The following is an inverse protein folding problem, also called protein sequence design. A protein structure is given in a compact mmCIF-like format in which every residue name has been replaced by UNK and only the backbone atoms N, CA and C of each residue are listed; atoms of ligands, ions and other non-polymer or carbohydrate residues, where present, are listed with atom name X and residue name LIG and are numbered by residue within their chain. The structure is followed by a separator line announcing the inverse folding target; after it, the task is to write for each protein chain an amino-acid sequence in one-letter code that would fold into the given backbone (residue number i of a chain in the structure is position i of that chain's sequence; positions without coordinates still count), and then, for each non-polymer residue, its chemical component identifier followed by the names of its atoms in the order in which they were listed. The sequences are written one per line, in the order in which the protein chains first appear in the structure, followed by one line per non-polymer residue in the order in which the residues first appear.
data_IF_911762013464
#
_entry.id   IF_911762013464
#
_cell.length_a   1.000
_cell.length_b   1.000
_cell.length_c   1.000
_cell.angle_alpha   90.00
_cell.angle_beta   90.00
_cell.angle_gamma   90.00
#
_symmetry.space_group_name_H-M   'P 1'
#
loop_
_entity.id
_entity.type
_entity.pdbx_description
1 polymer ?
#
# COMPACT_ATOMS: atom_id res chain seq x y z
N UNK A 1 -13.90 32.31 -15.48
CA UNK A 1 -13.01 32.01 -14.95
C UNK A 1 -13.35 30.94 -14.54
N UNK A 2 -12.45 30.02 -14.56
CA UNK A 2 -12.65 28.02 -14.78
C UNK A 2 -12.58 28.28 -13.10
N UNK A 3 -13.45 27.39 -12.50
CA UNK A 3 -13.42 26.80 -11.20
C UNK A 3 -12.62 25.98 -10.90
N UNK A 4 -12.18 25.95 -9.79
CA UNK A 4 -10.51 24.64 -9.52
C UNK A 4 -10.79 23.52 -9.84
N UNK A 5 -12.16 23.10 -9.75
CA UNK A 5 -12.73 21.73 -10.23
C UNK A 5 -12.35 21.29 -12.07
N UNK A 6 -13.33 22.56 -12.85
CA UNK A 6 -13.21 22.43 -14.42
C UNK A 6 -12.03 22.90 -14.22
N UNK A 7 -10.79 23.22 -13.83
CA UNK A 7 -9.44 23.54 -14.12
C UNK A 7 -8.72 21.81 -14.18
N UNK A 8 -9.19 21.23 -12.45
CA UNK A 8 -8.35 19.36 -12.77
C UNK A 8 -9.21 18.79 -13.61
N UNK A 9 -10.58 18.72 -14.12
CA UNK A 9 -10.83 18.24 -15.11
C UNK A 9 -9.90 18.57 -16.63
N UNK A 10 -9.75 19.68 -16.54
CA UNK A 10 -8.54 19.76 -17.99
C UNK A 10 -7.95 19.60 -17.59
N UNK A 11 -7.03 19.67 -16.68
CA UNK A 11 -5.60 18.32 -16.74
C UNK A 11 -6.08 17.25 -16.66
N UNK A 12 -7.04 16.33 -16.41
CA UNK A 12 -7.13 15.05 -15.90
C UNK A 12 -7.36 14.76 -17.88
N UNK A 13 -8.00 15.41 -18.82
CA UNK A 13 -7.91 15.53 -19.94
C UNK A 13 -6.65 15.52 -21.00
N UNK A 14 -5.87 16.19 -20.12
CA UNK A 14 -4.33 16.66 -20.55
C UNK A 14 -3.27 15.46 -20.31
N UNK A 15 -3.51 14.80 -19.23
CA UNK A 15 -2.72 13.65 -18.57
C UNK A 15 -3.31 12.55 -19.68
N UNK A 16 -4.62 12.14 -19.52
CA UNK A 16 -5.02 11.36 -19.97
C UNK A 16 -4.41 11.12 -21.55
N UNK A 17 -3.63 12.37 -22.39
CA UNK A 17 -3.63 12.20 -23.52
C UNK A 17 -1.97 11.69 -23.60
N UNK A 18 -1.44 12.95 -22.64
CA UNK A 18 0.19 12.32 -22.18
C UNK A 18 0.48 11.41 -22.13
N UNK A 19 -0.34 10.43 -21.25
CA UNK A 19 -0.33 8.96 -20.78
C UNK A 19 0.28 7.89 -22.05
N UNK A 20 -0.59 7.52 -22.81
CA UNK A 20 -0.18 7.04 -24.01
C UNK A 20 0.54 7.54 -24.83
N UNK A 21 1.20 9.10 -24.98
CA UNK A 21 2.13 9.57 -25.48
C UNK A 21 3.65 9.19 -25.73
N UNK A 22 4.11 8.34 -24.16
CA UNK A 22 5.40 7.14 -24.71
C UNK A 22 5.34 5.75 -23.65
N UNK A 23 5.87 5.01 -23.59
CA UNK A 23 6.27 3.90 -23.15
C UNK A 23 6.53 4.16 -21.71
N UNK A 24 6.89 4.97 -21.63
CA UNK A 24 7.95 5.13 -19.97
C UNK A 24 6.85 6.04 -19.08
N UNK A 25 5.81 7.04 -19.44
CA UNK A 25 5.13 7.87 -19.26
C UNK A 25 3.90 6.96 -18.74
N UNK A 26 3.57 5.33 -19.75
CA UNK A 26 2.58 4.52 -19.29
C UNK A 26 2.98 3.66 -18.09
N UNK A 27 4.07 3.01 -18.35
CA UNK A 27 5.11 2.67 -17.67
C UNK A 27 4.36 2.74 -16.32
N UNK A 28 5.12 3.85 -16.04
CA UNK A 28 5.20 4.64 -14.92
C UNK A 28 4.02 4.86 -14.15
N UNK A 29 2.92 5.36 -15.12
CA UNK A 29 1.37 5.08 -14.51
C UNK A 29 0.92 3.68 -14.22
N UNK A 30 1.43 2.78 -15.01
CA UNK A 30 1.10 1.05 -14.40
C UNK A 30 1.88 0.85 -13.01
N UNK A 31 3.09 1.25 -12.51
CA UNK A 31 3.77 0.98 -11.56
C UNK A 31 2.68 1.71 -10.31
N UNK A 32 2.24 2.61 -10.75
CA UNK A 32 1.86 3.99 -9.76
C UNK A 32 -0.20 3.21 -9.52
N UNK A 33 -0.41 2.83 -10.66
CA UNK A 33 -2.03 2.18 -10.62
C UNK A 33 -2.10 0.75 -9.72
N UNK A 34 -0.79 0.09 -9.83
CA UNK A 34 -0.53 -1.27 -9.20
C UNK A 34 -0.56 -1.21 -7.67
N UNK A 35 0.27 -0.42 -6.88
CA UNK A 35 0.15 0.09 -6.17
C UNK A 35 -1.14 0.43 -5.54
N UNK A 36 -2.09 1.01 -6.07
CA UNK A 36 -3.03 1.77 -5.70
C UNK A 36 -4.85 1.56 -6.47
N UNK A 37 -4.61 -0.08 -7.08
CA UNK A 37 -5.42 -1.06 -7.84
C UNK A 37 -6.52 -0.89 -7.33
N UNK A 38 -7.02 -0.52 -5.44
CA UNK A 38 -8.06 -0.35 -5.30
C UNK A 38 -9.06 0.57 -5.91
N UNK A 39 -8.34 1.71 -6.39
CA UNK A 39 -8.93 3.06 -6.94
C UNK A 39 -9.25 2.62 -8.63
N UNK A 40 -10.54 3.53 -8.97
CA UNK A 40 -10.56 3.35 -10.46
C UNK A 40 -9.50 3.81 -11.30
N UNK A 41 -9.89 3.49 -12.52
CA UNK A 41 -8.72 4.09 -13.78
C UNK A 41 -8.41 5.83 -13.36
N UNK A 42 -9.81 6.75 -13.34
CA UNK A 42 -9.50 8.23 -13.13
C UNK A 42 -8.94 8.69 -11.87
N UNK A 43 -9.06 8.08 -10.73
CA UNK A 43 -8.28 8.27 -9.89
C UNK A 43 -6.82 7.68 -9.50
N UNK A 44 -6.54 7.20 -10.19
CA UNK A 44 -5.02 6.22 -10.12
C UNK A 44 -4.07 7.10 -11.15
N UNK A 45 -4.77 7.76 -11.98
CA UNK A 45 -4.42 8.25 -13.09
C UNK A 45 -3.99 10.00 -12.75
N UNK A 46 -5.02 10.33 -11.72
CA UNK A 46 -5.07 12.02 -11.11
C UNK A 46 -4.41 11.54 -10.17
N UNK A 47 -4.10 10.37 -9.29
CA UNK A 47 -2.77 10.40 -8.44
C UNK A 47 -1.14 10.08 -9.05
N UNK A 48 -1.26 9.79 -10.19
CA UNK A 48 0.13 9.43 -10.93
C UNK A 48 0.08 10.82 -11.54
N UNK A 49 -0.11 11.71 -12.04
CA UNK A 49 -0.57 12.79 -12.59
C UNK A 49 0.47 13.68 -10.77
N UNK A 50 -0.33 13.63 -9.96
CA UNK A 50 0.21 14.55 -9.06
C UNK A 50 1.58 14.35 -7.79
N UNK A 51 1.23 12.73 -7.76
CA UNK A 51 2.16 12.31 -6.68
C UNK A 51 2.31 11.06 -7.51
N UNK A 52 3.48 10.25 -7.85
CA UNK A 52 3.64 9.07 -8.68
C UNK A 52 4.26 8.24 -7.69
N UNK A 53 4.94 8.60 -6.64
CA UNK A 53 5.44 7.78 -5.55
C UNK A 53 4.38 7.74 -4.50
N UNK A 54 2.98 7.58 -4.45
CA UNK A 54 2.11 6.92 -3.28
C UNK A 54 2.11 5.72 -3.54
N UNK A 55 2.08 5.30 -2.48
CA UNK A 55 1.97 3.87 -1.91
C UNK A 55 0.86 3.48 -1.27
N UNK A 56 -0.03 4.66 -0.44
CA UNK A 56 -1.55 4.18 0.31
C UNK A 56 -2.08 5.84 0.32
N UNK A 57 -2.72 5.66 -0.08
CA UNK A 57 -3.66 7.26 -0.40
C UNK A 57 -5.33 6.74 0.48
N UNK A 58 -5.83 7.51 1.37
CA UNK A 58 -6.85 7.85 1.60
C UNK A 58 -7.38 9.34 2.12
N UNK A 59 -8.79 9.54 2.30
CA UNK A 59 -9.34 11.17 2.40
C UNK A 59 -9.01 10.89 4.05
N UNK A 60 -8.94 12.53 4.27
CA UNK A 60 -8.60 12.87 5.70
C UNK A 60 -9.46 12.11 6.72
N UNK A 61 -10.81 11.39 6.69
CA UNK A 61 -11.62 11.56 7.92
C UNK A 61 -11.68 9.68 7.97
N UNK A 62 -10.85 8.95 6.76
CA UNK A 62 -10.76 7.84 6.70
C UNK A 62 -9.28 7.70 7.68
N UNK A 63 -8.51 8.38 7.69
CA UNK A 63 -6.98 8.25 8.11
C UNK A 63 -7.38 9.14 9.74
N UNK A 64 -7.99 10.20 10.10
CA UNK A 64 -8.86 10.56 11.29
C UNK A 64 -9.24 9.54 11.90
N UNK A 65 -10.34 9.04 11.65
CA UNK A 65 -11.51 8.38 11.94
C UNK A 65 -11.32 6.93 12.60
N UNK A 66 -10.99 6.46 11.58
CA UNK A 66 -10.85 4.40 11.22
C UNK A 66 -9.71 4.09 11.40
N UNK A 67 -8.47 5.15 11.44
CA UNK A 67 -6.95 4.89 11.47
C UNK A 67 -6.29 4.98 12.26
N UNK A 68 -7.07 6.33 12.83
CA UNK A 68 -6.57 6.88 14.33
C UNK A 68 -4.98 7.80 14.48
N UNK A 69 -4.91 8.18 12.56
CA UNK A 69 -3.71 8.49 12.89
C UNK A 69 -4.13 10.44 11.84
N UNK A 70 -2.80 11.68 11.53
CA UNK A 70 -3.76 12.42 11.49
C UNK A 70 -2.63 13.14 10.36
N UNK A 71 -3.09 14.04 9.52
CA UNK A 71 -2.55 14.14 8.18
C UNK A 71 -2.03 15.42 8.80
N UNK A 72 -0.29 15.53 8.63
CA UNK A 72 0.51 16.40 9.05
C UNK A 72 -0.02 17.66 8.44
N UNK A 73 -0.12 19.04 9.36
CA UNK A 73 0.00 20.66 9.10
C UNK A 73 0.83 20.77 7.90
N UNK A 74 0.23 21.22 6.93
CA UNK A 74 1.02 21.41 5.91
C UNK A 74 0.63 20.82 4.48
N UNK A 75 0.26 19.71 4.45
CA UNK A 75 0.57 18.70 3.70
C UNK A 75 -0.32 18.58 2.74
N UNK A 76 -0.21 18.46 1.40
CA UNK A 76 -0.87 18.60 -0.05
C UNK A 76 -1.66 17.87 -0.37
N UNK A 77 -2.88 17.37 -0.33
CA UNK A 77 -3.45 16.91 -0.88
C UNK A 77 -3.57 16.47 -2.12
N UNK A 78 -3.86 15.30 -2.61
CA UNK A 78 -3.90 15.06 -4.13
C UNK A 78 -5.71 14.93 -4.11
N UNK A 79 -6.15 15.69 -5.41
CA UNK A 79 -6.83 16.26 -5.85
C UNK A 79 -7.67 15.40 -7.01
N UNK A 80 -8.25 14.58 -6.51
CA UNK A 80 -9.42 13.76 -7.41
C UNK A 80 -10.79 14.19 -7.92
N UNK A 81 -10.81 14.23 -9.05
CA UNK A 81 -12.31 14.57 -9.82
C UNK A 81 -13.04 13.69 -9.55
N UNK A 82 -14.17 13.87 -9.45
CA UNK A 82 -15.76 13.28 -9.38
C UNK A 82 -16.25 13.69 -10.58
N UNK A 83 -16.16 13.41 -11.45
CA UNK A 83 -17.02 14.06 -12.96
C UNK A 83 -18.52 13.52 -13.36
N UNK A 84 -19.23 12.64 -11.97
CA UNK A 84 -20.35 11.70 -12.00
C UNK A 84 -21.56 12.92 -12.61
N UNK A 85 -21.63 13.94 -12.17
CA UNK A 85 -22.74 14.82 -11.93
C UNK A 85 -23.05 15.80 -12.70
N UNK A 86 -23.64 16.57 -12.78
CA UNK A 86 -23.34 17.96 -13.67
C UNK A 86 -22.72 18.79 -13.44
N UNK A 87 -21.91 19.05 -12.32
CA UNK A 87 -20.45 19.80 -12.69
C UNK A 87 -19.61 18.80 -11.57
N UNK A 88 -18.00 18.84 -12.14
CA UNK A 88 -16.88 18.02 -11.60
C UNK A 88 -16.81 18.63 -9.87
N UNK A 89 -16.74 17.52 -9.30
CA UNK A 89 -16.18 17.75 -7.94
C UNK A 89 -14.91 17.73 -7.52
N UNK A 90 -14.46 18.04 -6.43
CA UNK A 90 -13.11 17.93 -5.72
C UNK A 90 -13.13 16.93 -4.94
N UNK A 91 -12.65 15.61 -4.44
CA UNK A 91 -12.16 15.07 -2.98
C UNK A 91 -10.53 14.96 -3.01
N UNK A 92 -9.91 15.24 -1.83
CA UNK A 92 -9.06 15.17 -1.69
C UNK A 92 -8.83 13.93 -0.79
N UNK A 93 -7.11 12.91 -1.49
CA UNK A 93 -6.79 12.03 -0.57
C UNK A 93 -5.41 12.50 -0.60
N UNK A 94 -4.87 12.05 0.69
CA UNK A 94 -3.65 12.27 1.24
C UNK A 94 -2.62 10.33 1.14
N UNK A 95 -1.39 10.20 0.78
CA UNK A 95 -0.58 9.14 1.55
C UNK A 95 -0.51 9.21 2.37
N UNK A 96 -0.13 8.16 2.87
CA UNK A 96 0.52 7.45 4.36
C UNK A 96 1.60 8.10 4.63
N UNK A 97 2.62 8.27 3.81
CA UNK A 97 3.73 9.81 4.35
C UNK A 97 3.42 10.44 4.96
N UNK A 98 1.87 11.40 4.59
CA UNK A 98 1.27 12.41 4.99
C UNK A 98 0.99 12.46 6.43
N UNK A 99 0.90 10.82 7.11
CA UNK A 99 0.29 10.91 8.38
C UNK A 99 1.20 11.08 9.30
N UNK A 100 0.83 11.28 10.41
CA UNK A 100 1.86 10.85 12.21
C UNK A 100 1.15 9.86 12.63
N UNK A 101 1.21 9.63 13.72
CA UNK A 101 0.73 8.72 14.63
C UNK A 101 0.71 8.95 16.22
N UNK A 102 -0.31 8.45 16.43
CA UNK A 102 -1.01 8.67 17.91
C UNK A 102 -0.73 7.45 18.32
N UNK A 103 -0.85 6.65 19.98
CA UNK A 103 -0.96 5.70 20.25
C UNK A 103 -1.58 4.71 20.14
N UNK A 104 -3.26 4.76 19.61
CA UNK A 104 -3.90 3.57 18.95
C UNK A 104 -3.92 3.64 17.33
N UNK A 105 -2.59 4.79 16.71
CA UNK A 105 -2.90 4.67 15.06
C UNK A 105 -2.45 2.94 14.75
N UNK A 106 -3.70 3.12 13.54
CA UNK A 106 -3.74 1.26 12.76
C UNK A 106 -2.53 2.25 11.87
N UNK A 107 -1.82 1.04 11.18
CA UNK A 107 -1.05 0.81 9.83
C UNK A 107 -1.81 -0.40 9.17
N UNK A 108 -2.41 0.46 7.81
CA UNK A 108 -2.93 -0.20 6.70
C UNK A 108 -1.51 -1.46 6.16
N UNK A 109 -2.38 -2.73 6.19
CA UNK A 109 -1.66 -3.99 5.44
C UNK A 109 -1.59 -3.81 3.93
N UNK A 110 -0.43 -3.97 4.13
CA UNK A 110 0.07 -3.69 2.15
C UNK A 110 1.22 -4.52 2.12
N UNK A 111 0.26 -5.77 0.96
CA UNK A 111 1.17 -6.91 1.43
C UNK A 111 2.43 -6.91 0.64
N UNK A 112 2.96 -7.62 0.87
CA UNK A 112 4.43 -7.86 -0.57
C UNK A 112 4.57 -9.46 -0.80
N UNK A 113 4.95 -9.58 -1.85
CA UNK A 113 5.17 -10.37 -2.31
C UNK A 113 6.64 -11.33 -2.11
N UNK A 114 6.77 -12.31 -1.83
CA UNK A 114 8.42 -12.89 -1.28
C UNK A 114 7.86 -14.63 -2.20
N UNK A 115 9.22 -14.64 -2.14
CA UNK A 115 9.67 -16.32 -2.69
C UNK A 115 8.23 -17.05 -1.77
N UNK A 116 8.44 -17.07 -0.80
CA UNK A 116 7.39 -18.35 -0.44
C UNK A 116 6.08 -17.96 -0.69
N UNK A 117 5.75 -16.87 -1.21
CA UNK A 117 4.30 -16.45 -1.58
C UNK A 117 3.89 -17.10 -2.91
N UNK A 118 4.89 -17.22 -3.94
CA UNK A 118 4.95 -17.71 -5.11
C UNK A 118 3.93 -18.61 -5.86
N UNK A 119 4.33 -20.28 -5.02
CA UNK A 119 3.16 -21.26 -5.14
C UNK A 119 1.94 -21.31 -4.80
N UNK A 120 1.93 -20.81 -3.74
CA UNK A 120 0.27 -20.51 -3.53
C UNK A 120 -0.87 -19.63 -3.81
N UNK A 121 -0.17 -18.67 -4.37
CA UNK A 121 -0.40 -17.60 -5.34
C UNK A 121 -0.39 -18.11 -7.23
N UNK A 122 0.53 -19.25 -7.01
CA UNK A 122 0.50 -19.71 -8.77
C UNK A 122 -0.86 -20.70 -8.44
N UNK A 123 -0.88 -21.82 -7.84
CA UNK A 123 -2.25 -22.48 -7.34
C UNK A 123 -3.20 -21.83 -7.04
N UNK A 124 -3.54 -20.42 -6.76
CA UNK A 124 -4.77 -19.35 -7.02
C UNK A 124 -4.92 -19.14 -8.00
N UNK A 125 -4.00 -19.01 -8.64
CA UNK A 125 -4.76 -18.90 -10.49
C UNK A 125 -4.88 -19.53 -11.20
N UNK A 126 -4.41 -20.86 -10.93
CA UNK A 126 -4.72 -22.11 -12.07
C UNK A 126 -6.48 -22.51 -11.70
N UNK A 127 -6.42 -21.42 -10.26
CA UNK A 127 -8.31 -22.72 -9.42
C UNK A 127 -8.76 -21.88 -10.09
N UNK A 128 -8.33 -20.26 -10.29
CA UNK A 128 -9.37 -19.55 -10.33
C UNK A 128 -9.66 -19.22 -11.97
N UNK A 129 -8.40 -18.76 -12.59
CA UNK A 129 -8.66 -18.85 -14.25
C UNK A 129 -8.58 -19.88 -15.20
N UNK A 130 -7.75 -21.06 -14.59
CA UNK A 130 -7.48 -22.22 -15.94
C UNK A 130 -6.15 -22.07 -15.71
N UNK A 131 -5.32 -21.19 -15.27
CA UNK A 131 -4.22 -21.44 -15.93
C UNK A 131 -3.15 -21.40 -15.51
N UNK A 132 -2.96 -23.10 -15.75
CA UNK A 132 -1.40 -23.21 -14.78
C UNK A 132 -0.21 -22.94 -15.36
N UNK A 133 0.81 -22.70 -14.77
CA UNK A 133 2.63 -22.63 -14.87
C UNK A 133 3.31 -23.09 -14.36
N UNK A 134 4.55 -23.41 -14.88
CA UNK A 134 5.84 -23.50 -14.57
C UNK A 134 6.44 -22.09 -13.75
N UNK A 135 6.47 -20.60 -14.04
CA UNK A 135 6.87 -19.62 -13.78
C UNK A 135 5.73 -18.55 -13.80
N UNK A 136 5.86 -17.70 -12.45
CA UNK A 136 4.76 -16.76 -12.20
C UNK A 136 4.57 -15.83 -13.04
N UNK A 137 6.19 -14.95 -13.18
CA UNK A 137 5.76 -14.08 -15.13
C UNK A 137 4.87 -14.78 -15.88
N UNK A 138 4.69 -15.53 -16.28
CA UNK A 138 4.19 -16.56 -17.57
C UNK A 138 2.76 -16.51 -17.11
N UNK A 139 2.62 -17.13 -15.92
CA UNK A 139 1.48 -17.83 -15.36
C UNK A 139 0.49 -16.13 -15.60
N UNK A 140 1.49 -14.97 -15.14
CA UNK A 140 0.05 -13.61 -14.70
C UNK A 140 0.07 -13.11 -16.31
N UNK A 141 1.16 -13.25 -17.00
CA UNK A 141 0.68 -12.86 -18.68
C UNK A 141 -0.32 -13.71 -18.89
N UNK A 142 -0.39 -14.78 -19.04
CA UNK A 142 -1.65 -16.05 -19.67
C UNK A 142 -2.95 -15.56 -18.98
N UNK A 143 -2.88 -15.18 -17.98
CA UNK A 143 -4.35 -14.56 -16.99
C UNK A 143 -4.27 -13.20 -17.71
N UNK A 144 -3.47 -12.53 -17.85
CA UNK A 144 -3.99 -11.16 -18.62
C UNK A 144 -4.26 -11.60 -19.46
N UNK A 145 -4.01 -12.41 -20.76
CA UNK A 145 -4.29 -12.43 -22.15
C UNK A 145 -5.98 -13.26 -21.99
N UNK A 146 -6.15 -13.87 -21.15
CA UNK A 146 -7.33 -14.00 -20.91
C UNK A 146 -8.63 -13.15 -20.69
N UNK A 147 -8.19 -12.55 -19.52
CA UNK A 147 -9.01 -11.51 -19.35
C UNK A 147 -9.27 -10.11 -20.30
N UNK A 148 -8.30 -10.07 -20.77
CA UNK A 148 -8.43 -8.62 -22.00
C UNK A 148 -9.30 -9.84 -23.13
N UNK A 149 -9.09 -10.72 -23.53
CA UNK A 149 -10.36 -11.48 -24.16
C UNK A 149 -11.34 -11.45 -23.57
N UNK A 150 -11.84 -12.15 -23.06
CA UNK A 150 -12.87 -11.53 -21.66
C UNK A 150 -13.65 -10.32 -21.84
N UNK A 151 -13.11 -9.61 -21.28
CA UNK A 151 -13.10 -8.38 -21.43
C UNK A 151 -13.38 -7.33 -22.79
N UNK A 152 -12.84 -7.65 -23.68
CA UNK A 152 -12.75 -7.09 -24.70
C UNK A 152 -14.33 -7.99 -25.40
N UNK A 153 -14.67 -9.01 -25.47
CA UNK A 153 -15.90 -10.03 -25.17
C UNK A 153 -17.26 -9.18 -24.87
N UNK A 154 -17.15 -8.65 -23.74
CA UNK A 154 -18.36 -8.33 -22.93
C UNK A 154 -18.21 -6.70 -23.29
N UNK A 155 -17.82 -6.23 -23.55
CA UNK A 155 -17.26 -4.61 -23.84
C UNK A 155 -17.16 -3.77 -24.93
N UNK A 156 -17.10 -4.55 -26.15
CA UNK A 156 -16.46 -4.12 -27.72
C UNK A 156 -17.46 -3.08 -28.32
N UNK A 157 -18.37 -3.22 -28.42
CA UNK A 157 -19.77 -2.04 -28.74
C UNK A 157 -19.65 -0.82 -28.12
N UNK A 158 -19.20 -0.53 -26.88
CA UNK A 158 -19.00 0.87 -25.75
C UNK A 158 -17.64 0.85 -26.56
N UNK A 159 -16.69 0.49 -26.43
CA UNK A 159 -15.20 0.80 -27.56
C UNK A 159 -15.19 1.13 -28.88
N UNK A 160 -15.93 0.28 -29.53
CA UNK A 160 -15.95 0.82 -30.90
C UNK A 160 -16.81 2.24 -30.80
N UNK A 161 -17.95 2.59 -30.30
CA UNK A 161 -18.65 3.98 -30.12
C UNK A 161 -17.89 5.02 -29.77
N UNK A 162 -16.47 4.61 -29.48
CA UNK A 162 -15.91 6.16 -28.58
C UNK A 162 -14.50 6.06 -29.07
N UNK A 163 -14.06 5.38 -30.70
CA UNK A 163 -12.79 5.39 -31.46
C UNK A 163 -12.90 6.82 -32.28
N UNK A 164 -13.88 7.19 -32.56
CA UNK A 164 -14.23 8.27 -33.51
C UNK A 164 -12.87 9.33 -33.20
N UNK A 165 -11.81 10.07 -33.76
CA UNK A 165 -10.91 11.31 -33.70
C UNK A 165 -10.01 10.60 -33.24
N UNK A 166 -9.67 9.45 -32.57
CA UNK A 166 -8.57 8.97 -32.42
C UNK A 166 -7.77 8.10 -33.41
N UNK A 167 -7.09 7.47 -33.08
CA UNK A 167 -5.82 6.89 -34.48
C UNK A 167 -6.80 5.23 -34.89
N UNK A 168 -7.58 4.48 -33.84
CA UNK A 168 -7.98 3.46 -34.17
C UNK A 168 -9.64 3.70 -35.08
N UNK A 169 -9.91 5.51 -35.78
CA UNK A 169 -10.98 5.47 -36.62
C UNK A 169 -10.92 4.57 -37.50
N UNK A 170 -9.73 4.58 -38.40
CA UNK A 170 -9.43 4.20 -39.88
C UNK A 170 -9.39 2.66 -39.57
N UNK A 171 -9.68 2.24 -38.58
CA UNK A 171 -9.37 0.22 -38.32
C UNK A 171 -10.35 -0.06 -37.84
N UNK A 172 -10.42 -1.56 -38.80
CA UNK A 172 -11.61 -2.64 -38.81
C UNK A 172 -11.72 -3.29 -37.43
N UNK A 173 -13.12 -3.44 -37.48
CA UNK A 173 -13.39 -4.11 -36.21
C UNK A 173 -12.16 -4.84 -35.71
N UNK A 174 -11.98 -5.74 -36.58
CA UNK A 174 -10.53 -6.36 -36.20
C UNK A 174 -9.54 -6.14 -35.95
N UNK A 175 -9.10 -5.51 -36.88
CA UNK A 175 -8.11 -4.35 -36.17
C UNK A 175 -7.88 -3.93 -34.92
N UNK A 176 -9.08 -3.08 -34.80
CA UNK A 176 -9.68 -2.79 -33.44
C UNK A 176 -9.21 -3.61 -32.26
N UNK A 177 -9.82 -4.36 -32.27
CA UNK A 177 -9.90 -6.03 -31.35
C UNK A 177 -8.72 -6.03 -31.27
N UNK A 178 -7.50 -6.84 -32.09
CA UNK A 178 -6.31 -6.57 -32.16
C UNK A 178 -5.31 -6.09 -31.04
N UNK A 179 -5.63 -4.47 -31.39
CA UNK A 179 -4.52 -3.41 -30.56
C UNK A 179 -5.20 -3.05 -29.38
N UNK A 180 -6.65 -3.38 -28.96
CA UNK A 180 -7.19 -3.53 -27.70
C UNK A 180 -6.72 -4.88 -26.55
N UNK A 181 -7.04 -5.63 -27.19
CA UNK A 181 -6.28 -7.09 -26.55
C UNK A 181 -4.92 -6.95 -26.53
N UNK A 182 -3.93 -6.34 -27.16
CA UNK A 182 -2.41 -6.23 -27.40
C UNK A 182 -2.01 -5.18 -26.10
N UNK A 183 -2.57 -4.56 -26.26
CA UNK A 183 -2.60 -3.22 -25.06
C UNK A 183 -2.79 -3.30 -23.95
N UNK A 184 -4.30 -4.12 -23.56
CA UNK A 184 -4.00 -4.12 -22.39
C UNK A 184 -3.72 -5.41 -21.78
N UNK A 185 -3.20 -6.75 -22.55
CA UNK A 185 -2.35 -7.68 -21.95
C UNK A 185 -1.41 -6.99 -21.38
N UNK A 186 -0.57 -6.76 -22.41
CA UNK A 186 0.65 -6.07 -21.50
C UNK A 186 0.95 -4.82 -20.52
N UNK A 187 -0.24 -4.53 -20.34
CA UNK A 187 -0.65 -3.13 -19.62
C UNK A 187 -1.07 -3.93 -17.96
N UNK A 188 -2.00 -5.25 -18.66
CA UNK A 188 -2.45 -5.84 -17.34
C UNK A 188 -0.95 -6.67 -16.49
N UNK A 189 -0.61 -7.72 -17.53
CA UNK A 189 0.70 -7.96 -17.04
C UNK A 189 1.74 -7.49 -16.60
N UNK A 190 2.05 -6.42 -17.15
CA UNK A 190 3.02 -5.36 -16.35
C UNK A 190 2.56 -4.66 -15.20
N UNK A 191 1.44 -4.35 -14.78
CA UNK A 191 0.84 -3.43 -13.08
C UNK A 191 0.85 -4.69 -12.70
N UNK A 192 0.34 -5.83 -12.69
CA UNK A 192 0.55 -7.64 -12.16
C UNK A 192 1.77 -7.68 -11.59
N UNK A 193 2.86 -7.96 -12.94
CA UNK A 193 4.43 -7.88 -12.31
C UNK A 193 4.64 -7.14 -11.07
N UNK A 194 4.43 -5.68 -11.92
CA UNK A 194 5.51 -4.74 -10.99
C UNK A 194 4.44 -4.90 -9.47
N UNK A 195 3.67 -4.83 -9.26
CA UNK A 195 3.11 -4.87 -7.69
C UNK A 195 3.10 -6.57 -6.64
N UNK A 196 2.97 -7.66 -8.03
CA UNK A 196 3.92 -8.64 -7.25
C UNK A 196 5.10 -8.43 -7.12
N UNK A 197 6.23 -7.48 -6.98
CA UNK A 197 7.74 -7.34 -6.76
C UNK A 197 8.77 -7.92 -7.72
N UNK A 198 7.91 -8.04 -8.86
CA UNK A 198 9.22 -8.22 -10.08
C UNK A 198 9.30 -7.11 -11.05
N UNK A 199 10.42 -7.29 -12.07
CA UNK A 199 11.19 -6.27 -12.42
C UNK A 199 10.47 -6.13 -13.99
N UNK A 200 9.25 -6.13 -13.80
CA UNK A 200 8.59 -5.99 -15.78
C UNK A 200 9.83 -5.52 -16.76
N UNK A 201 10.43 -4.55 -16.35
CA UNK A 201 11.71 -3.95 -17.71
C UNK A 201 12.45 -4.88 -18.14
N UNK A 202 12.75 -6.28 -17.40
CA UNK A 202 13.11 -7.23 -17.63
C UNK A 202 12.45 -8.17 -18.69
N UNK A 203 11.36 -7.95 -19.19
CA UNK A 203 9.95 -8.76 -19.84
C UNK A 203 9.85 -8.21 -20.89
N UNK A 204 9.90 -6.56 -20.61
CA UNK A 204 9.26 -5.43 -21.37
C UNK A 204 10.30 -4.42 -21.89
N UNK A 205 10.10 -4.80 -23.29
CA UNK A 205 10.83 -2.97 -24.51
C UNK A 205 9.66 -2.19 -24.83
N UNK A 206 10.46 -1.69 -25.54
CA UNK A 206 9.24 -0.08 -25.62
C UNK A 206 8.62 -0.89 -27.09
N UNK A 207 8.49 -2.00 -27.83
CA UNK A 207 8.05 -2.63 -28.68
C UNK A 207 6.99 -3.32 -28.81
N UNK A 208 6.86 -4.06 -27.08
CA UNK A 208 5.72 -4.24 -26.87
C UNK A 208 4.28 -3.16 -26.39
N UNK A 209 5.22 -2.09 -26.54
CA UNK A 209 3.82 -1.24 -26.00
C UNK A 209 3.44 -0.71 -27.41
N UNK A 210 3.47 -0.68 -28.51
CA UNK A 210 3.47 -0.12 -29.66
C UNK A 210 1.88 0.34 -29.99
N UNK A 211 0.88 -0.70 -29.49
CA UNK A 211 -0.45 -0.55 -29.44
C UNK A 211 -1.19 0.74 -28.41
N UNK A 212 -0.20 0.85 -27.54
CA UNK A 212 -0.70 1.52 -26.79
C UNK A 212 -1.20 3.45 -27.49
N UNK A 213 -0.39 3.15 -28.39
CA UNK A 213 -0.54 4.77 -29.40
C UNK A 213 -1.55 5.02 -29.86
N UNK A 214 -2.01 4.40 -30.36
CA UNK A 214 -3.47 4.14 -30.93
C UNK A 214 -4.40 4.86 -29.86
N UNK A 215 -4.45 4.43 -28.72
CA UNK A 215 -5.12 4.99 -27.66
C UNK A 215 -4.79 6.42 -27.37
N UNK A 216 -4.96 7.55 -28.20
CA UNK A 216 -4.20 8.21 -28.51
C UNK A 216 -5.50 9.88 -28.09
N UNK A 217 -6.95 9.68 -27.64
CA UNK A 217 -7.70 10.53 -27.48
C UNK A 217 -8.23 10.04 -25.55
N UNK A 218 -8.69 10.98 -24.92
CA UNK A 218 -9.19 11.09 -23.43
C UNK A 218 -10.16 9.54 -23.38
N UNK A 219 -11.42 9.29 -23.97
CA UNK A 219 -12.03 8.58 -24.59
C UNK A 219 -11.65 7.25 -24.40
N UNK A 220 -10.69 6.51 -25.57
CA UNK A 220 -9.72 5.96 -25.88
C UNK A 220 -8.97 5.41 -24.60
N UNK A 221 -8.09 6.43 -24.51
CA UNK A 221 -7.47 6.03 -22.87
C UNK A 221 -8.05 5.84 -21.95
N UNK A 222 -9.32 6.04 -21.79
CA UNK A 222 -10.33 6.01 -20.46
C UNK A 222 -10.72 4.67 -20.63
N UNK A 223 -11.08 4.08 -21.64
CA UNK A 223 -11.18 3.01 -21.75
C UNK A 223 -10.42 1.37 -21.68
N UNK A 224 -9.37 1.97 -22.64
CA UNK A 224 -7.87 1.03 -21.81
C UNK A 224 -7.69 1.47 -20.63
N UNK A 225 -7.48 2.10 -20.09
CA UNK A 225 -7.50 2.70 -18.71
C UNK A 225 -8.30 1.53 -17.89
N UNK A 226 -9.18 2.10 -18.05
CA UNK A 226 -10.66 1.26 -17.17
C UNK A 226 -9.93 -0.28 -17.06
N UNK A 227 -9.98 -1.03 -18.14
CA UNK A 227 -10.30 -2.26 -18.51
C UNK A 227 -8.85 -2.93 -17.76
N UNK A 228 -7.82 -2.11 -17.69
CA UNK A 228 -6.73 -2.05 -17.45
C UNK A 228 -6.58 -2.40 -15.79
N UNK A 229 -7.48 -1.26 -14.86
CA UNK A 229 -7.79 -1.17 -13.55
C UNK A 229 -8.36 -2.13 -12.91
N UNK A 230 -9.81 -2.09 -13.55
CA UNK A 230 -10.61 -3.45 -13.30
C UNK A 230 -9.98 -4.47 -13.39
N UNK A 231 -9.02 -5.17 -14.48
CA UNK A 231 -8.85 -6.50 -14.20
C UNK A 231 -7.53 -7.04 -13.16
N UNK A 232 -6.92 -5.75 -13.24
CA UNK A 232 -5.39 -5.72 -12.18
C UNK A 232 -6.42 -5.81 -10.55
N UNK A 233 -7.34 -4.72 -10.53
CA UNK A 233 -8.26 -4.93 -9.30
C UNK A 233 -8.65 -6.21 -9.04
N UNK A 234 -9.23 -6.83 -10.06
CA UNK A 234 -9.60 -8.12 -9.98
C UNK A 234 -8.78 -9.03 -9.14
N UNK A 235 -8.06 -9.04 -9.76
CA UNK A 235 -6.31 -9.94 -9.81
C UNK A 235 -5.94 -10.12 -8.25
N UNK A 236 -5.37 -8.45 -8.54
CA UNK A 236 -4.49 -8.31 -6.85
C UNK A 236 -4.93 -8.34 -5.81
N UNK A 237 -6.88 -8.26 -5.34
CA UNK A 237 -7.49 -8.92 -4.61
C UNK A 237 -7.07 -9.72 -4.26
N UNK A 238 -7.33 -10.63 -5.18
CA UNK A 238 -7.32 -12.31 -4.48
C UNK A 238 -5.45 -12.39 -4.46
N UNK A 239 -4.81 -12.34 -5.54
CA UNK A 239 -3.55 -12.45 -4.51
C UNK A 239 -3.05 -11.86 -2.87
N UNK A 240 -3.69 -10.57 -2.76
CA UNK A 240 -3.97 -10.30 -1.46
C UNK A 240 -4.20 -11.30 -0.46
N UNK A 241 -5.29 -11.44 -0.86
CA UNK A 241 -5.70 -12.26 -0.07
C UNK A 241 -5.33 -14.08 0.29
N UNK A 242 -5.11 -14.15 -0.81
CA UNK A 242 -4.12 -15.76 -0.82
C UNK A 242 -2.85 -15.09 -0.15
N UNK A 243 -2.05 -14.27 -0.37
CA UNK A 243 -0.83 -13.96 0.61
C UNK A 243 -0.92 -13.77 2.35
N UNK A 244 -2.02 -13.31 2.32
CA UNK A 244 -3.12 -12.75 3.77
C UNK A 244 -3.58 -14.71 4.89
N UNK A 245 -3.60 -15.02 3.94
CA UNK A 245 -4.32 -16.81 3.96
C UNK A 245 -3.03 -17.57 4.81
N UNK A 246 -1.96 -17.15 3.75
CA UNK A 246 -0.55 -18.11 4.18
C UNK A 246 0.41 -17.13 5.06
N UNK A 247 0.35 -16.02 4.76
CA UNK A 247 0.71 -15.58 6.25
C UNK A 247 0.14 -16.22 7.85
N UNK A 248 -1.44 -16.25 7.64
CA UNK A 248 -1.88 -16.34 8.94
C UNK A 248 -1.31 -17.73 8.94
N UNK A 249 -2.17 -18.90 8.15
CA UNK A 249 -1.55 -20.19 8.59
C UNK A 249 -0.31 -20.18 9.13
N UNK A 250 0.74 -19.63 8.71
CA UNK A 250 2.63 -20.48 8.76
C UNK A 250 2.55 -19.83 10.09
N UNK A 251 1.90 -18.15 10.56
CA UNK A 251 1.75 -17.89 11.85
C UNK A 251 1.04 -19.24 12.86
N UNK A 252 0.09 -19.62 12.75
CA UNK A 252 -0.88 -20.41 13.39
C UNK A 252 0.21 -21.61 13.59
N UNK A 253 0.95 -22.66 12.82
CA UNK A 253 1.84 -23.65 12.85
C UNK A 253 2.89 -23.49 13.58
N UNK A 254 3.70 -22.08 13.43
CA UNK A 254 4.83 -21.84 14.57
C UNK A 254 4.24 -21.74 16.02
N UNK A 255 3.37 -21.39 16.26
CA UNK A 255 2.80 -21.07 17.78
C UNK A 255 2.22 -22.66 18.11
N UNK A 256 1.70 -23.04 17.23
CA UNK A 256 1.57 -24.69 17.83
C UNK A 256 2.87 -25.18 18.58
N UNK A 257 3.62 -25.37 16.97
CA UNK A 257 4.94 -25.65 17.55
C UNK A 257 5.90 -25.29 18.43
N UNK A 258 5.46 -23.77 18.91
CA UNK A 258 6.43 -23.19 20.27
C UNK A 258 5.71 -24.12 21.66
N UNK A 259 4.41 -24.32 21.47
CA UNK A 259 3.58 -24.70 22.72
C UNK A 259 3.95 -26.35 22.63
N UNK A 260 4.66 -27.12 21.66
CA UNK A 260 5.14 -28.36 21.93
C UNK A 260 6.63 -28.36 22.26
N UNK A 261 7.48 -27.45 22.71
CA UNK A 261 8.88 -28.26 23.12
C UNK A 261 8.33 -28.67 24.75
N UNK A 262 8.93 -29.39 25.26
CA UNK A 262 8.38 -29.77 26.92
C UNK A 262 9.28 -28.73 27.41
N UNK A 263 8.24 -28.56 29.08
CA UNK A 263 9.17 -27.57 30.01
C UNK A 263 10.06 -27.62 30.36
N UNK A 264 11.74 -26.97 29.64
CA UNK A 264 12.65 -27.31 30.84
C UNK A 264 12.58 -26.35 31.52
N UNK A 265 12.45 -27.03 32.92
CA UNK A 265 12.91 -26.95 34.41
C UNK A 265 12.00 -26.75 35.01
N UNK A 266 11.68 -28.08 35.22
CA UNK A 266 10.65 -28.44 36.58
C UNK A 266 11.50 -29.07 37.34
N UNK A 267 12.50 -28.63 37.74
CA UNK A 267 13.92 -29.04 38.92
C UNK A 267 14.33 -27.68 39.73
N UNK A 268 13.84 -26.90 40.13
CA UNK A 268 13.74 -26.47 41.35
C UNK A 268 12.59 -25.04 42.00
N UNK A 269 11.68 -26.30 42.52
CA UNK A 269 10.72 -25.97 42.89
C UNK A 269 11.46 -25.99 44.76
N UNK A 270 11.93 -24.68 45.05
CA UNK A 270 12.09 -24.19 46.25
C UNK A 270 10.65 -25.10 46.87
N UNK A 271 10.80 -25.39 48.30
CA UNK A 271 9.53 -25.77 49.12
C UNK A 271 9.12 -24.57 49.71
N UNK A 272 7.60 -24.41 49.62
CA UNK A 272 6.90 -23.43 50.41
C UNK A 272 7.24 -23.96 52.15
N UNK A 273 7.27 -22.85 52.85
CA UNK A 273 7.33 -23.61 54.32
C UNK A 273 5.85 -23.33 54.47
N UNK A 274 5.09 -24.48 55.22
CA UNK A 274 4.10 -24.56 55.23
C UNK A 274 4.21 -24.90 56.82
N UNK A 275 3.43 -23.88 58.00
CA UNK A 275 3.76 -23.37 59.10
C UNK A 275 2.86 -24.65 59.91
N UNK A 276 3.69 -25.72 60.37
CA UNK A 276 3.21 -26.66 61.26
C UNK A 276 2.59 -26.33 62.96
N UNK A 277 1.34 -26.61 63.16
CA UNK A 277 0.42 -26.70 64.10
C UNK A 277 1.11 -27.44 65.33
N UNK A 278 1.75 -26.45 66.25
CA UNK A 278 1.88 -27.31 67.46
C UNK A 278 1.63 -26.52 68.39
N UNK A 279 0.54 -27.43 68.82
CA UNK A 279 0.01 -26.99 70.02
C UNK A 279 0.42 -27.27 71.83
N UNK A 280 0.93 -26.51 72.27
CA UNK A 280 0.82 -25.90 73.73
C UNK A 280 1.52 -26.89 74.84
N UNK A 281 2.42 -26.95 75.56
CA UNK A 281 2.38 -26.55 76.97
C UNK A 281 3.57 -26.19 77.50
N UNK A 282 3.69 -25.71 79.00
CA UNK A 282 4.24 -25.17 80.12
C UNK A 282 5.12 -23.98 80.04
N UNK A 283 4.67 -23.47 81.49
CA UNK A 283 5.31 -22.30 82.23
C UNK A 283 6.49 -21.98 82.06
N UNK A 284 7.19 -20.68 82.37
CA UNK A 284 6.78 -19.61 82.96
C UNK A 284 7.95 -18.83 82.95
N UNK A 285 7.29 -17.35 83.87
CA UNK A 285 7.78 -15.67 83.19
C UNK A 285 9.19 -15.16 83.48
N UNK A 286 9.28 -14.06 82.38
CA UNK A 286 10.81 -13.05 82.85
C UNK A 286 10.70 -12.23 81.90
N UNK A 287 10.41 -10.79 83.18
CA UNK A 287 10.68 -9.97 83.04
C UNK A 287 10.37 -8.76 81.50
N UNK A 288 9.65 -7.88 81.94
CA UNK A 288 9.39 -6.33 81.30
C UNK A 288 10.06 -5.53 81.64
N UNK A 289 11.00 -4.83 80.64
CA UNK A 289 11.99 -3.35 81.35
C UNK A 289 11.79 -3.40 79.44
N UNK A 290 12.65 -1.93 79.11
CA UNK A 290 11.55 -0.34 79.60
C UNK A 290 11.69 0.47 78.37
N UNK A 291 11.09 1.44 78.06
CA UNK A 291 11.12 3.04 76.94
C UNK A 291 11.75 3.70 77.02
N UNK A 292 12.54 4.57 76.33
CA UNK A 292 13.15 5.53 75.92
C UNK A 292 14.86 5.64 76.37
N UNK A 293 15.57 6.57 75.12
CA UNK A 293 15.36 7.88 75.10
C UNK A 293 15.89 8.24 73.84
N UNK A 294 15.28 9.27 72.90
CA UNK A 294 16.05 10.25 71.99
C UNK A 294 16.99 10.06 70.93
N UNK A 295 16.62 11.05 69.68
CA UNK A 295 17.20 11.78 69.17
C UNK A 295 18.85 11.50 68.41
N UNK A 296 18.97 11.87 66.82
CA UNK A 296 19.23 13.07 66.35
C UNK A 296 19.02 13.33 64.70
N UNK A 297 18.64 14.17 64.44
CA UNK A 297 18.56 14.87 63.00
C UNK A 297 20.08 15.60 63.19
N UNK A 298 20.32 15.64 61.67
CA UNK A 298 21.66 16.12 61.17
C UNK A 298 21.84 16.13 60.03
N UNK A 299 21.57 17.34 59.51
CA UNK A 299 21.25 18.07 58.20
C UNK A 299 22.35 17.39 57.11
N UNK A 300 21.86 17.40 55.80
CA UNK A 300 22.26 17.21 54.23
C UNK A 300 23.56 18.38 54.07
N UNK A 301 24.79 18.11 53.24
CA UNK A 301 25.37 18.70 52.81
C UNK A 301 26.01 17.79 51.53
N UNK A 302 26.00 18.19 50.56
CA UNK A 302 26.25 18.98 49.53
C UNK A 302 26.06 19.48 47.93
N UNK A 303 26.87 20.36 47.01
CA UNK A 303 25.73 21.28 46.54
C UNK A 303 25.15 20.65 44.98
N UNK A 304 24.14 21.60 44.78
CA UNK A 304 24.07 21.87 42.87
C UNK A 304 24.73 22.66 42.72
N UNK A 305 25.06 22.31 41.16
CA UNK A 305 24.85 23.67 40.49
C UNK A 305 27.01 23.59 39.23
N UNK A 306 26.53 24.40 37.91
CA UNK A 306 25.91 24.48 37.16
C UNK A 306 25.68 24.04 35.86
N UNK A 307 24.77 25.23 35.42
CA UNK A 307 24.86 25.18 33.38
C UNK A 307 25.31 25.74 32.86
N UNK A 308 26.05 25.39 32.42
CA UNK A 308 26.63 25.83 30.68
C UNK A 308 25.87 26.00 29.58
N UNK A 309 25.19 26.98 29.06
CA UNK A 309 24.75 27.17 27.81
C UNK A 309 25.89 27.70 26.92
N UNK A 310 26.08 27.17 25.55
CA UNK A 310 26.76 27.65 24.41
C UNK A 310 26.03 27.59 23.15
N UNK A 311 25.54 28.88 22.73
CA UNK A 311 25.04 28.83 21.97
C UNK A 311 26.20 29.13 20.89
N UNK A 312 25.97 28.51 19.29
CA UNK A 312 26.97 28.79 18.11
C UNK A 312 26.35 28.07 17.23
N UNK A 313 26.31 30.04 16.55
CA UNK A 313 25.06 29.81 15.54
C UNK A 313 26.11 29.87 14.06
N UNK A 314 25.71 28.18 13.16
CA UNK A 314 26.19 28.16 12.42
C UNK A 314 25.51 29.39 11.31
N UNK A 315 26.84 30.21 9.92
CA UNK A 315 26.47 30.68 8.95
C UNK A 315 25.91 30.46 7.93
N UNK A 316 25.29 30.82 7.18
CA UNK A 316 24.97 30.29 6.03
C UNK A 316 26.28 30.78 4.71
N UNK A 317 26.36 29.99 3.82
CA UNK A 317 27.09 29.65 3.02
C UNK A 317 26.12 30.80 1.45
N UNK A 318 27.28 32.21 1.22
CA UNK A 318 27.05 33.02 0.59
C UNK A 318 26.66 32.04 -1.25
N UNK A 319 25.52 32.72 -1.65
CA UNK A 319 25.38 32.18 -3.55
C UNK A 319 26.99 32.52 -3.62
N UNK A 320 26.73 31.61 -5.41
CA UNK A 320 27.95 32.43 -6.19
C UNK A 320 27.45 31.94 -7.65
N UNK A 321 26.79 33.46 -8.24
CA UNK A 321 25.67 33.44 -9.75
C UNK A 321 27.18 33.48 -10.32
N UNK A 322 26.92 33.16 -11.57
CA UNK A 322 28.04 33.89 -12.65
C UNK A 322 27.47 33.70 -14.03
N UNK A 323 27.28 34.34 -14.62
CA UNK A 323 27.16 34.84 -15.77
C UNK A 323 26.96 34.35 -16.88
#
# INVERSE_FOLDING_TARGET
MPTKAEQYAQMADQVARQLTGSWQEWAGFLTTAARLYKYPFHEQMMIYAQRPDATACAEYDLWNNRMGRYVRRGSKGIALVDDSGDRPRLRYVFDISDTGTREHSRTPWLWTMNEEHAAPVMAMLESSYGVGGEELPQQLADVAAGLAEEYWTDHWQDILYIVDGSFLEEYDEYNIEVQFKSAATVSITYALMSRCGLEPEQYFGHEDFMAIFDFNTPATVGALGTAVSQINQQVLRQIGVTIQNYERAKSAERSATHGEQPDLHEERRLPDPRPEAVRTAGEAPGQVRQDEESVSEGTPAHPLQPATDDREAVPAPSGDRRD
#
